data_IF_204961443194
#
_entry.id   IF_204961443194
#
_cell.length_a   1.000
_cell.length_b   1.000
_cell.length_c   1.000
_cell.angle_alpha   90.00
_cell.angle_beta   90.00
_cell.angle_gamma   90.00
#
_symmetry.space_group_name_H-M   'P 1'
#
loop_
_entity.id
_entity.type
_entity.pdbx_description
1 polymer ?
#
# COMPACT_ATOMS: atom_id res chain seq x y z
N UNK A 1 7.97 -22.82 4.28
CA UNK A 1 8.21 -21.34 3.65
C UNK A 1 6.06 -21.12 2.96
N UNK A 2 5.59 -20.32 3.18
CA UNK A 2 4.42 -20.20 2.94
C UNK A 2 4.66 -18.93 1.66
N UNK A 3 3.38 -19.27 1.00
CA UNK A 3 3.35 -17.92 -0.19
C UNK A 3 3.42 -16.59 -0.17
N UNK A 4 3.66 -16.45 1.10
CA UNK A 4 3.55 -14.59 1.84
C UNK A 4 5.14 -14.62 2.45
N UNK A 5 5.55 -15.47 2.60
CA UNK A 5 6.95 -16.16 3.05
C UNK A 5 8.14 -15.78 1.77
N UNK A 6 7.45 -16.74 0.91
CA UNK A 6 8.25 -16.35 -0.72
C UNK A 6 8.05 -15.03 -0.91
N UNK A 7 7.03 -14.28 -1.30
CA UNK A 7 6.85 -12.88 -1.60
C UNK A 7 7.64 -11.86 -1.03
N UNK A 8 7.99 -11.74 0.59
CA UNK A 8 8.82 -11.39 0.92
C UNK A 8 9.89 -11.41 0.72
N UNK A 9 11.01 -12.39 0.83
CA UNK A 9 12.40 -13.32 0.72
C UNK A 9 12.31 -12.20 -0.70
N UNK A 10 11.11 -12.33 -2.05
CA UNK A 10 11.68 -12.05 -3.56
C UNK A 10 11.58 -10.89 -3.33
N UNK A 11 11.02 -10.16 -2.93
CA UNK A 11 11.04 -8.61 -2.84
C UNK A 11 11.62 -7.97 -1.68
N UNK A 12 12.69 -8.26 -1.38
CA UNK A 12 13.58 -7.69 0.12
C UNK A 12 14.20 -6.87 -0.62
N UNK A 13 15.11 -6.49 -1.68
CA UNK A 13 15.49 -5.48 -2.58
C UNK A 13 14.77 -4.50 -2.35
N UNK A 14 13.81 -4.45 -3.26
CA UNK A 14 12.67 -3.42 -3.62
C UNK A 14 11.95 -2.81 -2.34
N UNK A 15 12.16 -3.37 -1.34
CA UNK A 15 11.59 -3.44 -0.10
C UNK A 15 12.50 -2.03 1.03
N UNK A 16 13.89 -2.89 0.69
CA UNK A 16 15.32 -1.76 1.32
C UNK A 16 14.94 -0.69 0.46
N UNK A 17 15.48 -0.86 -1.26
CA UNK A 17 14.94 0.40 -1.79
C UNK A 17 13.88 1.19 -1.68
N UNK A 18 13.00 1.06 -1.28
CA UNK A 18 12.05 2.07 -1.28
C UNK A 18 12.14 2.86 0.19
N UNK A 19 12.88 2.22 1.40
CA UNK A 19 13.09 3.13 1.97
C UNK A 19 13.98 3.80 2.18
N UNK A 20 14.45 3.77 1.15
CA UNK A 20 16.02 4.77 0.96
C UNK A 20 15.60 5.73 0.50
N UNK A 21 14.07 6.31 0.09
CA UNK A 21 13.93 7.46 -1.01
C UNK A 21 13.64 8.39 0.54
N UNK A 22 14.51 9.74 -0.19
CA UNK A 22 14.71 10.19 0.62
C UNK A 22 13.26 11.27 0.90
N UNK A 23 12.35 11.79 0.32
CA UNK A 23 10.95 12.03 0.84
C UNK A 23 10.21 10.99 2.24
N UNK A 24 10.61 9.86 2.26
CA UNK A 24 10.28 9.00 3.63
C UNK A 24 11.06 9.34 4.24
N UNK A 25 12.65 9.21 3.84
CA UNK A 25 13.31 9.45 5.25
C UNK A 25 13.23 10.53 6.22
N UNK A 26 12.79 11.77 5.51
CA UNK A 26 12.52 13.11 5.81
C UNK A 26 11.21 12.94 6.67
N UNK A 27 10.02 11.98 6.39
CA UNK A 27 8.95 11.97 7.27
C UNK A 27 9.49 11.22 8.60
N UNK A 28 10.07 10.31 8.26
CA UNK A 28 10.56 9.52 9.51
C UNK A 28 11.01 10.23 10.48
N UNK A 29 12.31 11.22 9.98
CA UNK A 29 13.22 12.06 10.79
C UNK A 29 11.86 12.97 11.67
N UNK A 30 10.75 13.38 10.96
CA UNK A 30 10.11 14.92 11.33
C UNK A 30 10.20 15.81 10.73
N UNK A 31 11.42 15.52 9.73
CA UNK A 31 11.79 16.97 8.52
C UNK A 31 11.37 17.31 7.56
N UNK A 32 10.09 16.69 7.31
CA UNK A 32 9.28 17.13 5.63
C UNK A 32 8.64 18.53 5.72
N UNK A 33 8.58 19.17 4.69
CA UNK A 33 8.40 20.25 4.68
C UNK A 33 6.66 20.29 4.31
N UNK A 34 6.37 21.42 4.51
CA UNK A 34 4.37 21.21 4.31
C UNK A 34 4.70 21.11 2.66
N UNK A 35 5.70 21.64 1.94
CA UNK A 35 5.17 21.71 0.04
C UNK A 35 5.47 19.76 0.15
N UNK A 36 6.31 19.42 0.33
CA UNK A 36 6.86 18.08 0.35
C UNK A 36 5.57 17.33 1.03
N UNK A 37 4.68 17.09 1.59
CA UNK A 37 3.56 16.32 2.40
C UNK A 37 2.85 16.76 1.86
N UNK A 38 2.13 18.17 0.90
CA UNK A 38 1.52 18.58 0.38
C UNK A 38 1.19 17.47 -0.94
N UNK A 39 2.25 17.61 -1.58
CA UNK A 39 3.02 17.23 -3.02
C UNK A 39 2.74 15.17 -2.69
N UNK A 40 3.10 15.08 -1.61
CA UNK A 40 2.98 13.06 -1.24
C UNK A 40 1.45 13.21 -1.24
N UNK A 41 0.60 13.71 -0.37
CA UNK A 41 -0.73 13.42 -0.27
C UNK A 41 -1.47 14.01 -1.38
N UNK A 42 -1.05 14.59 -2.65
CA UNK A 42 -1.23 14.84 -3.78
C UNK A 42 -1.81 13.75 -4.57
N UNK A 43 -0.49 12.78 -4.70
CA UNK A 43 0.13 11.60 -5.64
C UNK A 43 -1.09 10.42 -4.22
N UNK A 44 -0.72 10.37 -2.88
CA UNK A 44 -1.99 9.27 -2.62
C UNK A 44 -3.28 9.25 -2.58
N UNK A 45 -3.68 10.68 -3.02
CA UNK A 45 -4.93 10.64 -3.44
C UNK A 45 -4.84 9.82 -4.88
N UNK A 46 -4.61 10.16 -5.96
CA UNK A 46 -4.40 9.77 -7.09
C UNK A 46 -4.03 8.46 -7.04
N UNK A 47 -3.31 7.67 -6.06
CA UNK A 47 -3.42 6.40 -5.92
C UNK A 47 -4.47 5.80 -5.33
N UNK A 48 -5.05 6.05 -4.44
CA UNK A 48 -6.48 5.78 -3.40
C UNK A 48 -6.98 5.54 -5.21
N UNK A 49 -7.52 6.95 -5.45
CA UNK A 49 -8.82 6.25 -6.72
C UNK A 49 -8.37 5.85 -7.39
N UNK A 50 -7.21 5.32 -7.52
CA UNK A 50 -7.32 4.06 -8.57
C UNK A 50 -7.20 2.47 -8.10
N UNK A 51 -6.67 2.60 -6.53
CA UNK A 51 -6.48 1.32 -5.98
C UNK A 51 -7.83 0.84 -5.17
N UNK A 52 -8.97 1.88 -5.03
CA UNK A 52 -10.32 1.34 -4.42
C UNK A 52 -11.26 0.67 -5.12
N UNK A 53 -11.18 1.02 -6.86
CA UNK A 53 -11.95 0.54 -7.89
C UNK A 53 -11.58 -0.80 -8.13
N UNK A 54 -9.93 -1.50 -7.66
CA UNK A 54 -9.23 -2.52 -8.37
C UNK A 54 -9.66 -3.64 -6.87
N UNK A 55 -9.79 -2.82 -5.31
CA UNK A 55 -10.28 -3.70 -4.08
C UNK A 55 -11.44 -3.68 -4.67
N UNK A 56 -12.27 -3.08 -4.85
CA UNK A 56 -13.90 -3.42 -4.76
C UNK A 56 -13.91 -4.35 -5.61
N UNK A 57 -13.36 -4.19 -7.16
CA UNK A 57 -13.19 -5.87 -8.12
C UNK A 57 -12.70 -6.68 -7.24
N UNK A 58 -11.74 -7.17 -6.63
CA UNK A 58 -11.18 -8.11 -5.36
C UNK A 58 -12.36 -8.42 -4.92
N UNK A 59 -12.95 -8.01 -4.13
CA UNK A 59 -14.01 -7.98 -3.42
C UNK A 59 -15.18 -8.77 -4.09
N UNK A 60 -15.25 -8.21 -5.33
CA UNK A 60 -16.58 -8.60 -6.03
C UNK A 60 -16.48 -10.66 -6.71
N UNK A 61 -15.32 -10.56 -6.39
CA UNK A 61 -14.76 -11.55 -7.28
C UNK A 61 -14.62 -12.78 -5.44
N UNK A 62 -14.13 -12.38 -4.40
CA UNK A 62 -14.21 -13.30 -3.64
C UNK A 62 -15.02 -14.13 -3.88
N UNK A 63 -14.50 -15.79 -3.72
CA UNK A 63 -15.56 -17.03 -3.54
C UNK A 63 -16.45 -16.78 -2.09
N UNK A 64 -17.24 -17.69 -1.67
CA UNK A 64 -17.79 -17.46 -0.39
C UNK A 64 -17.04 -18.11 0.19
N UNK A 65 -16.03 -19.07 0.34
CA UNK A 65 -15.12 -19.71 1.03
C UNK A 65 -13.92 -18.62 1.85
N UNK A 66 -13.98 -17.74 1.14
CA UNK A 66 -13.12 -16.65 1.45
C UNK A 66 -14.44 -15.62 1.64
N UNK A 67 -15.40 -15.52 2.24
CA UNK A 67 -16.15 -14.59 3.13
C UNK A 67 -15.47 -13.88 3.85
N UNK A 68 -14.55 -14.32 5.23
CA UNK A 68 -14.25 -13.67 6.12
C UNK A 68 -12.77 -12.57 5.46
N UNK A 69 -12.83 -12.68 4.43
CA UNK A 69 -11.86 -11.87 3.55
C UNK A 69 -12.44 -10.33 2.81
N UNK A 70 -14.04 -10.70 2.46
CA UNK A 70 -14.36 -9.71 2.09
C UNK A 70 -14.45 -7.97 3.02
N UNK A 71 -14.67 -8.35 4.21
CA UNK A 71 -15.00 -7.48 5.37
C UNK A 71 -13.02 -6.71 5.51
N UNK A 72 -12.15 -7.45 5.41
CA UNK A 72 -11.14 -6.80 5.30
C UNK A 72 -10.82 -5.88 4.17
N UNK A 73 -11.00 -6.41 3.17
CA UNK A 73 -11.05 -5.89 1.78
C UNK A 73 -11.98 -4.46 2.03
N UNK A 74 -12.82 -4.70 2.50
CA UNK A 74 -13.81 -3.13 2.68
C UNK A 74 -13.33 -2.26 3.69
N UNK A 75 -12.74 -2.55 4.96
CA UNK A 75 -11.80 -1.39 5.49
C UNK A 75 -10.87 -0.88 5.11
N UNK A 76 -10.06 -1.42 4.45
CA UNK A 76 -9.12 -1.02 3.58
C UNK A 76 -9.28 0.31 2.44
N UNK A 77 -10.52 0.44 1.97
CA UNK A 77 -11.14 0.96 0.95
C UNK A 77 -11.44 2.31 2.15
#
# INVERSE_FOLDING_TARGET
MTFFEKLKEKTAVEQANFGTIQALQAGFQGNITLETYIAFLTQAYHHVKHTTPLLMACGARLPERLEWLREAVGEYI
#
